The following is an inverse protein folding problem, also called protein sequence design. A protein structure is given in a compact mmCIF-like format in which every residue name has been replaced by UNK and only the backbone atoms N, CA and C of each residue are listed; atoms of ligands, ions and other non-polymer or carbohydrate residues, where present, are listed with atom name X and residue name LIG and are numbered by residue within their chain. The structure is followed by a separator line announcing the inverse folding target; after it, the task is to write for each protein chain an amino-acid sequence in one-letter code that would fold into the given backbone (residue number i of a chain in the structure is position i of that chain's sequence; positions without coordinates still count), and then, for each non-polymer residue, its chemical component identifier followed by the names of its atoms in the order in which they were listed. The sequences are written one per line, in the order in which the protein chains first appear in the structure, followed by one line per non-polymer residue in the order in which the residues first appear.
data_IF_276943676684
#
_entry.id   IF_276943676684
#
_cell.length_a   1.000
_cell.length_b   1.000
_cell.length_c   1.000
_cell.angle_alpha   90.00
_cell.angle_beta   90.00
_cell.angle_gamma   90.00
#
_symmetry.space_group_name_H-M   'P 1'
#
loop_
_entity.id
_entity.type
_entity.pdbx_description
1 polymer ?
#
# COMPACT_ATOMS: atom_id res chain seq x y z
N UNK A 1 -1.80 -3.90 -22.67
CA UNK A 1 -0.59 -3.88 -21.65
C UNK A 1 -1.38 -5.31 -21.24
N UNK A 2 0.32 -5.74 -20.93
CA UNK A 2 0.29 -7.09 -20.38
C UNK A 2 0.65 -6.83 -18.46
N UNK A 3 -0.45 -7.24 -17.55
CA UNK A 3 -0.25 -7.35 -16.07
C UNK A 3 -0.02 -8.26 -15.79
N UNK A 4 -0.74 -8.72 -14.64
CA UNK A 4 0.80 -9.96 -13.35
C UNK A 4 0.17 -11.46 -14.37
N UNK A 5 -1.61 -11.59 -14.25
CA UNK A 5 -2.26 -12.84 -15.52
C UNK A 5 -2.53 -12.25 -16.37
N UNK A 6 -3.34 -11.14 -16.96
CA UNK A 6 -4.10 -10.78 -18.05
C UNK A 6 -3.91 -10.12 -18.52
N UNK A 7 -4.37 -9.91 -19.99
CA UNK A 7 -4.07 -8.20 -20.51
C UNK A 7 -5.17 -7.82 -20.77
N UNK A 8 -4.91 -6.12 -20.38
CA UNK A 8 -5.99 -4.94 -20.34
C UNK A 8 -5.38 -4.24 -21.27
N UNK A 9 -6.53 -3.55 -21.79
CA UNK A 9 -6.15 -2.26 -22.71
C UNK A 9 -5.61 -1.61 -22.21
N UNK A 10 -4.62 -0.89 -23.51
CA UNK A 10 -3.62 -0.11 -22.91
C UNK A 10 -4.07 1.73 -23.68
N UNK A 11 -4.24 2.71 -22.59
CA UNK A 11 -4.61 4.23 -22.96
C UNK A 11 -3.07 4.56 -23.05
N UNK A 12 -3.50 5.93 -24.01
CA UNK A 12 -2.27 6.38 -24.59
C UNK A 12 -1.35 7.14 -24.11
N UNK A 13 -1.56 7.61 -21.94
CA UNK A 13 -1.16 8.52 -21.85
C UNK A 13 -1.18 8.20 -20.12
N UNK A 14 -0.04 7.78 -19.07
CA UNK A 14 0.46 7.47 -18.28
C UNK A 14 0.71 8.44 -17.13
N UNK A 15 0.55 8.56 -15.92
CA UNK A 15 1.21 9.21 -14.71
C UNK A 15 2.39 8.23 -14.23
N UNK A 16 3.25 9.26 -13.87
CA UNK A 16 4.53 8.78 -13.43
C UNK A 16 4.18 8.40 -12.12
N UNK A 17 4.86 7.19 -11.58
CA UNK A 17 4.67 6.67 -10.47
C UNK A 17 5.70 5.78 -9.87
N UNK A 18 5.68 6.39 -8.33
CA UNK A 18 6.73 5.22 -7.16
C UNK A 18 5.69 4.51 -6.87
N UNK A 19 6.57 3.36 -6.16
CA UNK A 19 5.63 1.93 -6.50
C UNK A 19 6.65 0.98 -5.43
N UNK A 20 5.72 0.87 -4.09
CA UNK A 20 6.19 -0.70 -3.37
C UNK A 20 5.32 -2.17 -3.31
N UNK A 21 6.17 -3.23 -4.33
CA UNK A 21 5.58 -4.15 -4.80
C UNK A 21 6.44 -5.20 -4.68
N UNK A 22 5.57 -6.54 -4.39
CA UNK A 22 6.49 -8.00 -4.46
C UNK A 22 6.83 -7.97 -6.08
N UNK A 23 7.93 -8.41 -5.74
CA UNK A 23 9.08 -8.49 -6.92
C UNK A 23 8.90 -9.21 -8.11
N UNK A 24 7.46 -9.91 -7.52
CA UNK A 24 7.45 -11.12 -8.82
C UNK A 24 6.01 -11.26 -9.88
N UNK A 25 5.29 -10.05 -9.28
CA UNK A 25 4.28 -9.39 -9.82
C UNK A 25 4.41 -7.77 -10.78
N UNK A 26 3.29 -7.67 -11.87
CA UNK A 26 3.32 -6.26 -12.08
C UNK A 26 3.00 -5.70 -11.42
N UNK A 27 1.43 -5.53 -10.72
CA UNK A 27 0.80 -4.41 -10.25
C UNK A 27 1.87 -3.80 -8.58
N UNK A 28 1.51 -3.65 -7.46
CA UNK A 28 2.02 -3.11 -6.13
C UNK A 28 0.93 -2.83 -5.33
N UNK A 29 1.54 -3.26 -4.14
CA UNK A 29 0.53 -3.13 -2.98
C UNK A 29 0.56 -1.78 -2.31
N UNK A 30 1.37 -1.13 -2.30
CA UNK A 30 1.27 0.62 -2.24
C UNK A 30 1.86 1.45 -3.27
N UNK A 31 1.69 2.52 -3.51
CA UNK A 31 2.17 3.58 -4.30
C UNK A 31 1.82 5.10 -4.02
N UNK A 32 2.44 6.21 -5.19
CA UNK A 32 1.87 7.48 -5.34
C UNK A 32 2.46 7.51 -6.58
N UNK A 33 2.09 8.79 -7.40
CA UNK A 33 1.74 9.18 -8.38
C UNK A 33 2.52 10.84 -8.79
N UNK A 34 2.53 11.41 -9.67
CA UNK A 34 3.10 12.76 -9.96
C UNK A 34 2.15 13.98 -9.73
N UNK A 35 0.76 13.42 -9.58
CA UNK A 35 -0.09 14.35 -9.32
C UNK A 35 -0.92 13.90 -7.71
N UNK A 36 -0.18 13.23 -6.88
CA UNK A 36 -0.02 13.52 -5.79
C UNK A 36 -1.49 12.31 -4.99
N UNK A 37 -1.71 11.57 -5.89
CA UNK A 37 -2.50 10.07 -5.75
C UNK A 37 -1.91 9.29 -5.10
N UNK A 38 -2.67 8.75 -3.73
CA UNK A 38 -1.74 7.64 -3.10
C UNK A 38 -2.59 6.70 -3.05
N UNK A 39 -2.01 5.34 -3.58
CA UNK A 39 -3.13 3.89 -3.12
C UNK A 39 -2.59 2.99 -2.67
N UNK A 40 -2.63 2.22 -1.62
CA UNK A 40 -2.42 0.80 -1.00
C UNK A 40 -3.60 0.34 -0.83
N UNK A 41 -3.35 -0.88 -0.79
CA UNK A 41 -4.65 -2.33 -1.00
C UNK A 41 -4.46 -3.08 0.45
N UNK A 42 -5.16 -3.87 0.64
CA UNK A 42 -4.84 -4.88 1.55
C UNK A 42 -6.23 -6.41 1.36
N UNK A 43 -5.78 -7.54 1.81
CA UNK A 43 -6.44 -9.05 1.43
C UNK A 43 -7.80 -8.62 2.29
N UNK A 44 -9.01 -9.06 1.76
CA UNK A 44 -10.58 -8.92 2.58
C UNK A 44 -10.95 -10.31 1.95
N UNK A 45 -11.71 -10.93 3.06
CA UNK A 45 -12.34 -11.83 2.64
C UNK A 45 -13.84 -11.83 3.25
N UNK A 46 -15.01 -12.62 2.46
CA UNK A 46 -16.49 -12.11 3.06
C UNK A 46 -17.34 -13.14 2.00
N UNK A 47 -18.60 -13.14 2.40
CA UNK A 47 -19.34 -13.96 2.11
C UNK A 47 -19.54 -14.40 0.13
N UNK A 48 -18.85 -13.64 -0.81
CA UNK A 48 -19.00 -13.87 -1.60
C UNK A 48 -17.66 -14.81 -2.29
N UNK A 49 -18.15 -15.92 -3.37
CA UNK A 49 -16.70 -16.84 -3.50
C UNK A 49 -15.46 -15.82 -3.77
N UNK A 50 -14.11 -16.43 -3.48
CA UNK A 50 -13.30 -15.95 -4.29
C UNK A 50 -12.70 -16.70 -5.72
N UNK A 51 -13.16 -16.10 -6.89
CA UNK A 51 -12.21 -16.85 -7.66
C UNK A 51 -11.27 -17.20 -7.94
N UNK A 52 -10.40 -18.20 -7.78
CA UNK A 52 -9.30 -18.97 -8.42
C UNK A 52 -8.62 -18.31 -9.86
N UNK A 53 -9.73 -18.22 -10.68
CA UNK A 53 -9.00 -17.77 -12.12
C UNK A 53 -8.63 -16.39 -12.09
N UNK A 54 -7.78 -16.59 -12.82
CA UNK A 54 -6.78 -15.41 -13.25
C UNK A 54 -7.58 -14.09 -13.81
N UNK A 55 -7.52 -13.24 -13.38
CA UNK A 55 -8.17 -12.18 -13.56
C UNK A 55 -7.08 -11.02 -13.14
N UNK A 56 -7.51 -9.53 -12.78
CA UNK A 56 -6.78 -8.63 -12.33
C UNK A 56 -6.35 -8.98 -10.76
N UNK A 57 -5.26 -9.04 -9.97
CA UNK A 57 -5.28 -8.93 -8.91
C UNK A 57 -5.30 -7.33 -8.25
N UNK A 58 -5.29 -7.11 -7.17
CA UNK A 58 -5.98 -6.00 -6.30
C UNK A 58 -4.54 -5.07 -6.74
N UNK A 59 -3.37 -5.73 -6.78
CA UNK A 59 -1.76 -5.05 -6.84
C UNK A 59 -2.07 -4.42 -7.98
N UNK A 60 -2.49 -5.15 -8.94
CA UNK A 60 -2.34 -4.58 -10.94
C UNK A 60 -3.50 -3.23 -10.79
N UNK A 61 -4.75 -3.57 -9.72
CA UNK A 61 -5.33 -2.30 -9.98
C UNK A 61 -5.60 -0.91 -9.07
N UNK A 62 -4.03 -1.42 -7.90
CA UNK A 62 -3.56 -0.18 -7.51
C UNK A 62 -2.62 0.24 -8.73
N UNK A 63 -2.03 0.11 -9.26
CA UNK A 63 -0.93 0.65 -10.33
C UNK A 63 -1.49 1.11 -11.42
N UNK A 64 -2.81 0.41 -12.04
CA UNK A 64 -3.35 0.65 -13.05
C UNK A 64 -4.08 1.92 -12.42
N UNK A 65 -5.08 2.27 -11.23
CA UNK A 65 -5.48 3.68 -10.41
C UNK A 65 -4.48 4.71 -10.47
N UNK A 66 -3.35 4.44 -10.23
CA UNK A 66 -1.86 5.16 -9.73
C UNK A 66 -1.55 5.55 -11.56
N UNK A 67 -1.69 5.15 -12.30
CA UNK A 67 -1.04 5.30 -13.89
C UNK A 67 -1.85 6.20 -14.63
N UNK A 68 -3.20 5.97 -14.21
CA UNK A 68 -3.97 6.50 -15.25
C UNK A 68 -5.42 7.41 -14.18
N UNK A 69 -5.09 8.12 -13.36
CA UNK A 69 -5.82 8.93 -12.63
C UNK A 69 -4.98 10.13 -11.94
N UNK A 70 -5.37 11.37 -12.32
CA UNK A 70 -4.58 12.19 -11.08
C UNK A 70 -5.98 13.15 -9.86
N UNK A 71 -6.57 12.59 -9.87
CA UNK A 71 -7.03 12.44 -8.45
C UNK A 71 -7.87 11.35 -8.06
N UNK A 72 -7.87 11.07 -6.53
CA UNK A 72 -8.47 10.15 -6.10
C UNK A 72 -9.70 9.02 -6.29
N UNK A 73 -10.82 10.61 -6.29
CA UNK A 73 -12.03 9.92 -6.97
C UNK A 73 -12.10 9.27 -8.08
N UNK A 74 -11.20 10.01 -9.34
CA UNK A 74 -10.75 9.47 -10.68
C UNK A 74 -9.73 8.17 -10.22
N UNK A 75 -9.16 7.63 -9.63
CA UNK A 75 -8.46 6.46 -9.23
C UNK A 75 -9.57 5.43 -8.91
N UNK A 76 -10.21 5.83 -8.02
CA UNK A 76 -11.38 4.88 -7.35
C UNK A 76 -12.50 4.40 -9.08
N UNK A 77 -12.42 5.58 -10.05
CA UNK A 77 -13.77 5.35 -11.02
C UNK A 77 -13.12 4.14 -12.03
N UNK A 78 -11.60 4.79 -12.32
CA UNK A 78 -10.88 3.62 -12.88
C UNK A 78 -10.44 1.93 -12.27
N UNK A 79 -9.99 1.76 -10.92
CA UNK A 79 -10.31 1.22 -10.66
C UNK A 79 -11.60 0.14 -10.39
N UNK A 80 -12.64 0.80 -10.21
CA UNK A 80 -14.37 -0.06 -10.52
C UNK A 80 -14.99 -0.19 -11.59
N UNK A 81 -14.34 0.44 -12.96
CA UNK A 81 -14.43 0.01 -14.29
C UNK A 81 -13.58 -0.61 -14.53
N UNK A 82 -12.13 -1.17 -14.58
CA UNK A 82 -11.22 -2.18 -14.65
C UNK A 82 -12.01 -3.50 -13.99
N UNK A 83 -12.61 -3.86 -12.46
CA UNK A 83 -12.89 -4.53 -11.80
C UNK A 83 -13.98 -5.20 -12.55
N UNK A 84 -15.33 -3.94 -12.92
CA UNK A 84 -16.24 -4.70 -13.56
C UNK A 84 -16.18 -5.15 -15.14
N UNK A 85 -15.46 -4.46 -16.16
CA UNK A 85 -14.81 -5.03 -17.19
C UNK A 85 -13.68 -6.75 -16.81
N UNK A 86 -13.18 -6.50 -16.11
CA UNK A 86 -12.10 -7.45 -16.33
C UNK A 86 -11.82 -8.93 -14.56
N UNK A 87 -12.58 -8.75 -13.77
CA UNK A 87 -12.83 -8.83 -12.39
C UNK A 87 -11.97 -8.94 -11.99
N UNK A 88 -12.12 -9.69 -10.74
CA UNK A 88 -10.47 -9.67 -10.06
C UNK A 88 -10.62 -11.47 -9.66
N UNK A 89 -9.36 -11.73 -9.00
CA UNK A 89 -8.59 -13.15 -8.94
C UNK A 89 -7.71 -13.75 -9.28
N UNK A 90 -7.44 -14.92 -9.05
CA UNK A 90 -5.80 -15.64 -9.36
C UNK A 90 -5.12 -15.40 -7.96
N UNK A 91 -4.02 -16.46 -8.14
CA UNK A 91 -3.40 -16.40 -6.91
C UNK A 91 -2.27 -15.31 -6.15
N UNK A 92 -2.45 -15.10 -5.44
CA UNK A 92 -2.11 -13.37 -4.48
C UNK A 92 -0.22 -13.99 -4.06
N UNK A 93 -0.22 -15.18 -4.47
CA UNK A 93 1.39 -15.60 -3.73
C UNK A 93 2.09 -16.38 -4.90
N UNK A 94 3.12 -16.09 -4.85
CA UNK A 94 4.75 -16.98 -5.39
C UNK A 94 4.96 -17.71 -4.95
N UNK A 95 3.89 -18.78 -4.97
CA UNK A 95 3.68 -20.16 -4.31
C UNK A 95 2.70 -21.32 -5.47
N UNK A 96 2.51 -22.54 -5.05
CA UNK A 96 1.87 -23.48 -5.50
C UNK A 96 0.52 -23.75 -4.34
N UNK A 97 0.65 -23.04 -3.63
CA UNK A 97 -0.40 -23.06 -1.65
C UNK A 97 -1.25 -21.67 -3.41
N UNK A 98 -2.48 -21.77 -2.74
CA UNK A 98 -3.52 -20.59 -3.38
C UNK A 98 -4.01 -20.16 -2.43
N UNK A 99 -3.36 -18.83 -2.83
CA UNK A 99 -3.74 -17.58 -1.38
C UNK A 99 -4.97 -16.14 -2.16
N UNK A 100 -5.83 -16.81 -2.19
CA UNK A 100 -6.59 -15.83 -3.12
C UNK A 100 -7.68 -14.99 -2.24
N UNK A 101 -7.85 -13.51 -2.59
CA UNK A 101 -8.84 -12.81 -1.67
C UNK A 101 -9.08 -11.54 -2.59
N UNK A 102 -10.44 -10.90 -1.63
CA UNK A 102 -10.49 -9.56 -2.50
C UNK A 102 -10.00 -8.46 -1.95
N UNK A 103 -10.22 -7.58 -2.23
CA UNK A 103 -9.74 -6.13 -1.83
C UNK A 103 -10.72 -4.94 -0.91
N UNK A 104 -9.73 -4.90 -0.14
CA UNK A 104 -9.58 -2.97 0.49
C UNK A 104 -8.30 -2.25 -0.23
N UNK A 105 -9.29 -0.97 -0.33
CA UNK A 105 -8.06 0.22 -0.70
C UNK A 105 -8.17 1.51 -0.35
N UNK A 106 -7.12 2.04 0.59
CA UNK A 106 -7.38 3.31 0.52
C UNK A 106 -6.61 4.05 -0.67
N UNK A 107 -7.39 5.20 -0.74
CA UNK A 107 -6.85 5.81 -1.68
C UNK A 107 -6.84 7.14 -1.04
N UNK A 108 -6.27 8.15 -1.49
CA UNK A 108 -6.23 9.35 -1.07
C UNK A 108 -5.28 10.75 -1.95
N UNK A 109 -5.82 11.88 -1.99
CA UNK A 109 -4.66 12.74 -2.81
C UNK A 109 -4.64 14.15 -1.72
N UNK A 110 -4.51 15.36 -2.17
CA UNK A 110 -4.11 16.75 -1.90
C UNK A 110 -5.42 16.70 -0.78
N UNK A 111 -6.99 16.63 -2.05
CA UNK A 111 -8.53 17.20 -0.92
C UNK A 111 -9.36 16.08 -0.66
N UNK A 112 -9.09 14.78 -0.83
CA UNK A 112 -9.86 13.88 -0.32
C UNK A 112 -9.54 12.55 -0.58
N UNK A 113 -10.24 11.83 0.46
CA UNK A 113 -9.61 10.29 0.68
C UNK A 113 -11.18 9.50 0.42
N UNK A 114 -10.37 7.90 0.06
CA UNK A 114 -11.36 7.31 0.14
C UNK A 114 -11.09 5.84 0.44
N UNK A 115 -12.19 5.01 1.25
CA UNK A 115 -12.08 3.53 1.18
C UNK A 115 -12.68 3.35 -0.09
N UNK A 116 -12.33 1.82 -0.24
CA UNK A 116 -13.11 1.29 -1.87
C UNK A 116 -13.06 -0.57 -1.03
N UNK A 117 -14.17 -0.64 -0.84
CA UNK A 117 -14.15 -2.12 -0.44
C UNK A 117 -14.51 -3.24 -1.62
N UNK A 118 -14.14 -3.96 -1.89
CA UNK A 118 -14.46 -5.22 -3.22
C UNK A 118 -15.38 -6.81 -2.52
N UNK A 119 -16.12 -7.44 -3.35
CA UNK A 119 -16.79 -7.74 -2.98
C UNK A 119 -17.02 -8.71 -4.66
N UNK A 120 -16.30 -10.32 -4.78
CA UNK A 120 -16.75 -10.31 -6.29
C UNK A 120 -16.81 -9.16 -7.13
N UNK A 121 -17.74 -9.01 -8.13
CA UNK A 121 -17.59 -7.51 -8.97
C UNK A 121 -18.28 -6.71 -8.48
N UNK A 122 -19.08 -6.46 -7.18
CA UNK A 122 -19.47 -6.00 -6.36
C UNK A 122 -18.58 -5.13 -5.64
N UNK A 123 -18.97 -3.67 -5.10
CA UNK A 123 -18.20 -2.57 -3.92
C UNK A 123 -18.78 -1.34 -3.45
N UNK A 124 -18.42 -0.94 -2.25
CA UNK A 124 -19.35 -0.09 -2.02
C UNK A 124 -17.66 0.87 -1.49
N UNK A 125 -17.92 2.41 -1.45
CA UNK A 125 -16.78 3.36 -1.29
C UNK A 125 -17.32 4.21 -0.56
N UNK A 126 -16.85 4.64 0.79
CA UNK A 126 -16.47 5.44 1.61
C UNK A 126 -16.09 7.12 1.30
N UNK A 127 -16.44 8.23 1.01
CA UNK A 127 -15.17 9.56 1.59
C UNK A 127 -15.15 9.47 2.98
N UNK A 128 -13.82 9.64 2.86
CA UNK A 128 -13.27 10.20 4.02
C UNK A 128 -13.41 11.92 4.41
N UNK A 129 -14.68 12.55 5.24
CA UNK A 129 -14.71 13.66 5.30
C UNK A 129 -13.63 14.73 6.33
N UNK A 130 -12.96 13.65 7.15
CA UNK A 130 -11.98 14.02 8.09
C UNK A 130 -11.83 13.28 9.01
N UNK A 131 -10.50 13.50 9.92
CA UNK A 131 -10.36 12.75 11.13
C UNK A 131 -9.02 11.45 10.75
N UNK A 132 -9.12 10.55 10.79
CA UNK A 132 -8.38 9.56 10.84
C UNK A 132 -9.26 8.01 10.37
N UNK A 133 -8.88 7.48 9.13
CA UNK A 133 -9.30 6.43 8.82
C UNK A 133 -8.55 5.48 9.02
N UNK A 134 -8.48 3.79 9.19
CA UNK A 134 -7.43 3.41 8.54
C UNK A 134 -8.54 1.77 8.20
N UNK A 135 -8.13 1.22 7.39
CA UNK A 135 -8.10 -0.30 6.47
C UNK A 135 -7.25 -1.54 7.70
N UNK A 136 -7.52 -2.92 7.38
CA UNK A 136 -7.03 -4.26 7.55
C UNK A 136 -8.15 -4.85 7.01
N UNK A 137 -7.38 -6.34 7.09
CA UNK A 137 -8.01 -7.96 6.61
C UNK A 137 -9.32 -8.11 6.98
N UNK A 138 -10.34 -7.14 6.68
CA UNK A 138 -12.11 -6.87 7.08
C UNK A 138 -12.36 -6.24 6.16
N UNK A 139 -13.55 -6.47 5.70
CA UNK A 139 -14.71 -5.09 5.67
C UNK A 139 -14.99 -3.91 6.88
N UNK A 140 -15.08 -2.78 6.12
CA UNK A 140 -15.17 -1.68 7.23
C UNK A 140 -16.09 -0.93 7.04
N UNK A 141 -16.64 -0.75 5.30
CA UNK A 141 -17.47 0.00 4.96
C UNK A 141 -18.86 -0.39 6.42
N UNK A 142 -19.52 0.64 6.51
CA UNK A 142 -20.92 0.38 7.23
C UNK A 142 -21.65 0.79 6.36
N UNK A 143 -22.65 1.68 7.16
CA UNK A 143 -23.86 1.99 6.50
C UNK A 143 -23.52 3.78 6.23
N UNK A 144 -22.31 4.44 6.35
CA UNK A 144 -22.00 5.32 5.43
C UNK A 144 -21.11 4.59 4.08
N UNK A 145 -21.82 4.67 2.95
CA UNK A 145 -21.72 4.34 1.65
C UNK A 145 -21.74 5.45 1.01
N UNK A 146 -20.88 6.11 0.26
CA UNK A 146 -20.98 7.43 -0.70
C UNK A 146 -21.13 7.12 -2.26
N UNK A 147 -20.76 5.67 -2.82
CA UNK A 147 -20.66 5.18 -4.49
C UNK A 147 -20.71 3.68 -4.04
N UNK A 148 -21.66 2.93 -4.60
CA UNK A 148 -22.09 1.74 -4.47
C UNK A 148 -21.65 0.83 -5.70
N UNK A 149 -21.70 -0.58 -6.15
CA UNK A 149 -21.71 -0.81 -7.49
C UNK A 149 -23.49 -0.58 -7.77
N UNK A 150 -23.95 -0.46 -9.08
CA UNK A 150 -25.98 -0.71 -9.01
C UNK A 150 -26.34 -1.62 -8.03
N UNK A 151 -25.97 -2.88 -8.61
CA UNK A 151 -26.31 -4.58 -8.46
C UNK A 151 -26.68 -4.38 -7.00
N UNK A 152 -25.40 -3.61 -6.35
CA UNK A 152 -24.95 -4.50 -4.94
C UNK A 152 -25.81 -4.79 -3.81
N UNK A 153 -27.14 -3.85 -3.35
CA UNK A 153 -27.69 -4.23 -2.70
C UNK A 153 -28.99 -5.34 -2.90
N UNK A 154 -29.31 -5.46 -4.31
CA UNK A 154 -30.23 -6.40 -5.29
C UNK A 154 -29.91 -7.65 -5.11
N UNK A 155 -28.21 -7.98 -5.20
CA UNK A 155 -27.32 -8.94 -5.44
C UNK A 155 -27.66 -9.37 -4.11
N UNK A 156 -27.19 -8.69 -2.66
CA UNK A 156 -27.11 -9.07 -1.82
C UNK A 156 -28.78 -9.95 -0.79
N UNK A 157 -29.73 -9.35 -1.75
CA UNK A 157 -31.31 -9.87 -1.25
C UNK A 157 -31.42 -10.80 -1.70
N UNK A 158 -30.78 -11.30 -3.42
CA UNK A 158 -31.02 -12.39 -4.20
C UNK A 158 -30.35 -13.28 -3.37
N UNK A 159 -29.19 -13.19 -2.81
CA UNK A 159 -28.51 -14.15 -2.16
C UNK A 159 -29.02 -14.15 -0.45
N UNK A 160 -30.31 -14.01 -0.33
CA UNK A 160 -30.53 -13.93 1.02
C UNK A 160 -29.70 -13.13 2.60
N UNK A 161 -28.92 -12.34 2.41
CA UNK A 161 -27.78 -11.83 3.24
C UNK A 161 -28.13 -10.35 3.80
N UNK A 162 -29.35 -9.61 2.77
CA UNK A 162 -29.85 -8.64 3.33
C UNK A 162 -31.43 -8.85 3.27
N UNK A 163 -31.60 -8.32 4.33
CA UNK A 163 -33.43 -8.39 4.34
C UNK A 163 -34.55 -7.49 3.03
N UNK A 164 -33.56 -6.56 3.22
CA UNK A 164 -34.48 -5.30 2.41
C UNK A 164 -34.75 -4.33 3.25
N UNK A 165 -35.07 -4.45 4.51
CA UNK A 165 -36.06 -4.17 5.52
C UNK A 165 -35.12 -2.98 6.48
N UNK A 166 -33.92 -3.48 6.79
CA UNK A 166 -32.92 -3.15 7.73
C UNK A 166 -32.00 -1.91 6.59
N UNK A 167 -31.84 -1.27 6.89
CA UNK A 167 -30.37 -0.22 7.20
C UNK A 167 -29.28 -0.73 6.11
N UNK A 168 -29.21 -0.94 5.04
CA UNK A 168 -27.93 -1.40 4.73
C UNK A 168 -26.10 -1.32 5.21
N UNK A 169 -25.62 -2.07 5.60
CA UNK A 169 -24.76 -2.08 6.34
C UNK A 169 -23.79 -3.13 5.64
N UNK A 170 -22.82 -2.43 4.27
CA UNK A 170 -21.93 -3.40 3.97
C UNK A 170 -20.72 -4.46 4.55
N UNK A 171 -20.56 -3.99 5.42
CA UNK A 171 -19.54 -4.94 6.09
C UNK A 171 -20.04 -6.08 6.76
N UNK A 172 -21.47 -5.48 7.52
CA UNK A 172 -22.04 -6.99 8.17
C UNK A 172 -22.88 -7.47 7.02
N UNK A 173 -23.03 -6.92 6.02
CA UNK A 173 -23.54 -7.79 5.12
C UNK A 173 -22.99 -8.73 3.87
N UNK A 174 -21.66 -8.72 3.56
CA UNK A 174 -20.55 -9.14 3.31
C UNK A 174 -19.85 -9.85 3.66
N UNK A 175 -19.49 -9.54 5.20
CA UNK A 175 -18.68 -10.22 5.94
C UNK A 175 -19.14 -11.50 6.32
N UNK A 176 -18.47 -12.80 6.61
CA UNK A 176 -18.71 -13.93 6.92
C UNK A 176 -18.87 -13.99 8.35
N UNK A 177 -18.81 -12.72 9.70
CA UNK A 177 -18.50 -12.70 10.66
C UNK A 177 -19.30 -11.18 10.96
N UNK A 178 -20.08 -11.20 12.75
CA UNK A 178 -20.33 -10.01 12.92
C UNK A 178 -19.37 -8.97 12.91
N UNK A 179 -19.70 -8.03 12.61
CA UNK A 179 -18.31 -6.80 12.43
C UNK A 179 -18.37 -5.90 13.89
N UNK A 180 -19.86 -6.36 14.61
CA UNK A 180 -19.92 -5.13 15.97
C UNK A 180 -18.82 -5.04 16.47
N UNK A 181 -18.21 -5.91 16.40
CA UNK A 181 -17.02 -5.82 17.79
C UNK A 181 -15.81 -4.77 17.38
N UNK A 182 -15.53 -4.69 15.82
CA UNK A 182 -14.00 -4.52 15.22
C UNK A 182 -12.99 -3.47 15.70
N UNK A 183 -14.08 -2.32 16.37
CA UNK A 183 -13.17 -1.04 16.92
C UNK A 183 -12.87 -1.83 18.68
N UNK A 184 -13.33 -2.85 18.85
CA UNK A 184 -13.14 -3.23 20.36
C UNK A 184 -12.33 -4.74 20.60
N UNK A 185 -12.19 -5.30 19.52
CA UNK A 185 -11.13 -6.66 19.45
C UNK A 185 -9.91 -5.89 19.78
N UNK A 186 -8.89 -7.21 19.98
CA UNK A 186 -7.38 -7.29 20.16
C UNK A 186 -6.97 -7.30 18.68
N UNK A 187 -7.47 -6.76 17.50
CA UNK A 187 -6.93 -6.69 16.53
C UNK A 187 -6.52 -5.59 15.59
N UNK A 188 -5.77 -5.65 14.71
CA UNK A 188 -4.74 -4.33 13.73
C UNK A 188 -5.44 -3.37 13.57
N UNK A 189 -6.73 -3.93 12.40
CA UNK A 189 -7.82 -2.72 12.76
C UNK A 189 -7.96 -1.59 14.29
N UNK A 190 -8.49 -2.96 15.15
CA UNK A 190 -8.48 -1.70 16.32
C UNK A 190 -7.72 -1.31 17.12
N UNK A 191 -6.21 -2.37 16.92
CA UNK A 191 -5.38 -1.01 17.84
C UNK A 191 -4.93 -0.21 16.92
N UNK A 192 -4.79 0.06 15.71
CA UNK A 192 -4.46 0.60 14.59
C UNK A 192 -4.97 2.16 14.53
N UNK A 193 -6.63 2.02 14.98
CA UNK A 193 -7.57 2.78 15.24
C UNK A 193 -7.19 3.56 16.62
N UNK A 194 -7.26 3.29 17.40
CA UNK A 194 -6.64 3.49 18.76
C UNK A 194 -5.34 4.57 18.59
N UNK A 195 -4.70 3.67 17.79
CA UNK A 195 -3.20 4.61 18.08
C UNK A 195 -3.38 6.07 17.18
N UNK A 196 -4.00 5.91 16.18
CA UNK A 196 -4.70 7.11 15.17
C UNK A 196 -5.52 8.29 15.84
N UNK A 197 -6.42 7.78 16.86
CA UNK A 197 -7.22 8.74 17.27
C UNK A 197 -6.60 9.12 18.40
N UNK A 198 -5.52 8.42 19.36
CA UNK A 198 -4.73 8.96 20.62
C UNK A 198 -3.90 10.35 19.88
N UNK A 199 -3.98 10.53 18.56
CA UNK A 199 -3.02 11.41 18.16
C UNK A 199 -3.88 12.17 16.90
N UNK A 200 -4.86 11.99 16.94
CA UNK A 200 -6.20 12.91 16.17
C UNK A 200 -5.73 14.69 15.78
N UNK A 201 -5.65 14.88 15.18
CA UNK A 201 -5.18 16.86 15.15
C UNK A 201 -3.95 16.93 14.94
N UNK A 202 -2.77 16.39 15.42
CA UNK A 202 -1.77 16.37 15.68
C UNK A 202 -0.97 15.32 14.76
N UNK A 203 -1.50 14.38 14.03
CA UNK A 203 -0.73 13.44 13.04
C UNK A 203 0.52 14.17 12.44
N UNK A 204 1.64 13.74 12.72
CA UNK A 204 2.96 14.20 11.68
C UNK A 204 3.43 12.83 11.01
N UNK A 205 4.22 13.21 9.81
CA UNK A 205 4.97 11.97 9.14
C UNK A 205 5.44 10.94 10.52
N UNK A 206 6.27 11.58 11.10
CA UNK A 206 6.87 10.58 12.28
C UNK A 206 5.78 9.78 12.94
N UNK A 207 4.66 10.89 13.47
CA UNK A 207 3.73 10.17 14.33
C UNK A 207 3.34 8.62 13.76
N UNK A 208 3.44 8.32 12.12
CA UNK A 208 2.66 7.65 11.22
C UNK A 208 3.31 6.62 10.96
N UNK A 209 5.25 7.08 11.19
CA UNK A 209 6.03 6.06 11.21
C UNK A 209 6.49 5.43 12.20
N UNK A 210 6.03 5.76 13.44
CA UNK A 210 6.31 5.38 15.10
C UNK A 210 4.72 4.31 14.77
N UNK A 211 3.76 4.62 14.42
CA UNK A 211 2.29 3.70 14.21
C UNK A 211 2.82 2.25 13.75
N UNK A 212 3.49 2.99 12.67
CA UNK A 212 3.93 1.66 11.59
C UNK A 212 5.21 0.75 12.15
N UNK A 213 5.89 0.91 13.24
CA UNK A 213 6.49 0.59 13.89
C UNK A 213 6.23 -0.61 15.10
N UNK A 214 5.27 -0.05 15.25
CA UNK A 214 4.75 -0.71 16.75
C UNK A 214 4.53 -2.38 16.83
N UNK A 215 4.99 -3.19 17.40
CA UNK A 215 4.87 -4.25 17.44
C UNK A 215 3.90 -4.83 17.86
N UNK A 216 3.75 -4.26 19.20
CA UNK A 216 2.44 -4.60 20.22
C UNK A 216 1.31 -4.62 19.39
N UNK A 217 0.93 -3.42 19.13
CA UNK A 217 -0.20 -3.61 17.88
C UNK A 217 -0.49 -4.72 17.15
N UNK A 218 0.44 -5.33 16.66
CA UNK A 218 0.42 -6.13 15.60
C UNK A 218 0.32 -5.14 14.19
N UNK A 219 0.40 -3.48 14.25
CA UNK A 219 0.78 -3.56 12.63
C UNK A 219 2.15 -4.01 12.15
N UNK A 220 2.83 -3.90 12.82
CA UNK A 220 4.33 -4.14 12.77
C UNK A 220 4.48 -5.78 12.66
N UNK A 221 4.22 -6.38 11.42
CA UNK A 221 4.34 -7.86 11.49
C UNK A 221 6.00 -8.74 11.42
N UNK A 222 5.56 -9.20 12.62
CA UNK A 222 6.75 -10.40 12.76
C UNK A 222 6.57 -11.86 12.36
N UNK A 223 7.80 -12.58 12.40
CA UNK A 223 7.92 -13.99 11.87
C UNK A 223 7.48 -14.04 10.40
N UNK A 224 6.50 -15.12 10.15
CA UNK A 224 6.38 -16.01 8.86
C UNK A 224 5.57 -15.17 7.93
N UNK A 225 5.07 -13.60 8.29
CA UNK A 225 4.10 -12.62 7.51
C UNK A 225 4.74 -11.58 8.39
N UNK A 226 6.12 -11.31 7.77
CA UNK A 226 6.73 -9.79 8.72
C UNK A 226 6.33 -9.18 7.67
N UNK A 227 6.24 -7.84 8.40
CA UNK A 227 6.15 -6.43 7.25
C UNK A 227 6.86 -6.24 6.12
N UNK A 228 6.71 -6.16 4.95
CA UNK A 228 8.08 -6.31 3.89
C UNK A 228 8.55 -4.87 3.18
N UNK A 229 7.72 -4.10 3.65
CA UNK A 229 7.97 -2.36 3.13
C UNK A 229 6.59 -1.56 4.39
N UNK A 230 7.13 -0.13 4.10
CA UNK A 230 6.44 0.62 4.63
C UNK A 230 5.92 1.98 3.85
N UNK A 231 5.12 2.65 3.73
CA UNK A 231 4.98 4.19 2.94
C UNK A 231 4.22 4.57 3.98
N UNK A 232 5.16 6.07 3.97
CA UNK A 232 3.96 7.33 4.75
C UNK A 232 4.26 8.15 3.33
N UNK A 233 2.89 9.35 3.15
CA UNK A 233 2.85 9.98 2.34
C UNK A 233 2.08 11.63 3.01
N UNK A 234 3.11 12.47 2.79
CA UNK A 234 2.63 14.10 3.22
C UNK A 234 1.72 14.94 2.03
N UNK A 235 0.67 15.19 1.84
CA UNK A 235 -0.16 15.74 0.67
C UNK A 235 -0.63 16.83 0.99
N UNK A 236 0.37 17.95 0.96
CA UNK A 236 0.13 19.44 0.87
C UNK A 236 -0.88 20.36 0.54
N UNK A 237 -2.34 20.48 1.11
CA UNK A 237 -3.36 21.05 0.51
C UNK A 237 -2.99 22.23 -0.89
N UNK A 238 -1.82 23.20 -0.32
CA UNK A 238 -1.39 24.17 -0.75
C UNK A 238 -0.52 23.06 -2.78
N UNK A 239 -1.25 23.38 -3.66
CA UNK A 239 -0.67 22.97 -4.80
C UNK A 239 1.33 23.59 -5.48
N UNK A 240 1.18 24.18 -4.32
CA UNK A 240 2.90 24.99 -4.85
C UNK A 240 3.84 24.17 -3.99
N UNK A 241 3.38 23.35 -2.79
CA UNK A 241 4.36 22.23 -2.22
C UNK A 241 4.22 21.22 -2.64
N UNK A 242 5.12 20.49 -2.53
CA UNK A 242 5.73 19.08 -3.15
C UNK A 242 4.78 17.99 -2.23
N UNK A 243 4.40 16.93 -2.64
CA UNK A 243 3.86 16.25 -2.03
C UNK A 243 5.51 14.81 -1.63
N UNK A 244 5.04 14.44 -0.23
CA UNK A 244 6.75 13.81 0.21
C UNK A 244 6.16 12.57 0.51
N UNK A 245 6.84 11.87 0.11
CA UNK A 245 6.47 9.78 -0.21
C UNK A 245 8.10 9.44 0.42
N UNK A 246 7.61 8.89 1.64
CA UNK A 246 8.93 8.34 2.14
C UNK A 246 8.46 6.21 2.36
N UNK A 247 9.07 5.91 1.91
CA UNK A 247 9.35 4.42 1.71
C UNK A 247 10.56 3.46 2.61
N UNK A 248 10.57 2.32 2.99
CA UNK A 248 11.42 1.96 4.11
C UNK A 248 12.30 1.01 2.54
N UNK A 249 11.77 0.86 1.71
CA UNK A 249 12.17 -0.15 1.05
C UNK A 249 12.85 -1.35 0.77
N UNK A 250 12.24 -1.55 2.46
CA UNK A 250 12.81 -3.42 3.18
C UNK A 250 12.40 -3.31 4.43
N UNK A 251 12.39 -4.98 4.44
CA UNK A 251 10.81 -5.72 5.93
C UNK A 251 11.27 -4.76 6.94
N UNK A 252 10.49 -5.19 8.04
CA UNK A 252 10.21 -4.37 9.02
C UNK A 252 10.81 -3.48 9.58
N UNK A 253 9.61 -2.17 9.14
CA UNK A 253 10.02 -0.61 9.48
C UNK A 253 10.93 -0.52 10.94
N UNK A 254 11.02 -1.26 11.94
CA UNK A 254 11.40 -0.72 13.03
C UNK A 254 12.83 -1.27 12.96
N UNK A 255 13.28 -1.94 12.13
CA UNK A 255 15.01 -1.83 12.01
C UNK A 255 15.83 -1.42 10.62
N UNK A 256 13.92 -0.58 9.70
CA UNK A 256 14.80 -0.26 8.78
C UNK A 256 14.49 1.72 8.48
N UNK A 257 14.64 2.28 7.48
CA UNK A 257 14.78 4.07 7.97
C UNK A 257 13.51 4.65 6.61
N UNK A 258 12.40 5.49 6.83
CA UNK A 258 11.76 5.79 5.53
C UNK A 258 12.48 7.12 4.95
N UNK A 259 13.08 6.43 3.63
CA UNK A 259 14.05 6.64 3.08
C UNK A 259 12.83 8.47 1.49
N UNK A 260 12.86 9.44 2.17
CA UNK A 260 12.24 10.47 1.40
C UNK A 260 12.20 10.52 -0.13
N UNK A 261 11.13 10.79 -0.93
CA UNK A 261 11.48 10.85 -2.50
C UNK A 261 9.90 11.78 -2.74
N UNK A 262 10.67 12.79 -3.69
CA UNK A 262 9.75 13.92 -4.69
C UNK A 262 9.74 13.84 -5.85
N UNK A 263 8.59 13.46 -6.42
CA UNK A 263 8.38 14.10 -8.13
C UNK A 263 9.21 15.02 -8.61
N UNK A 264 9.71 14.64 -9.32
CA UNK A 264 10.84 16.23 -9.79
C UNK A 264 11.20 15.68 -11.78
N UNK A 265 11.43 16.43 -12.44
CA UNK A 265 11.87 16.29 -13.89
C UNK A 265 13.57 15.39 -13.39
N UNK A 266 13.32 14.37 -14.47
CA UNK A 266 14.44 13.43 -14.67
C UNK A 266 14.84 12.92 -12.97
N UNK A 267 13.59 12.31 -12.56
CA UNK A 267 14.21 11.61 -11.54
C UNK A 267 14.55 10.45 -11.89
N UNK A 268 16.11 9.75 -11.20
CA UNK A 268 17.01 9.05 -11.38
C UNK A 268 16.25 7.61 -11.30
N UNK A 269 16.73 6.42 -12.33
CA UNK A 269 16.44 5.02 -11.91
C UNK A 269 16.82 4.53 -10.58
N UNK A 270 15.28 3.76 -9.45
CA UNK A 270 15.58 3.68 -7.81
C UNK A 270 16.64 2.31 -8.18
N UNK A 271 17.75 1.81 -8.55
CA UNK A 271 18.34 0.95 -9.21
C UNK A 271 18.46 -0.59 -7.78
N UNK A 272 19.00 0.42 -6.82
CA UNK A 272 19.75 -0.40 -5.38
C UNK A 272 18.17 -0.97 -4.93
N UNK A 273 16.89 -0.33 -4.82
CA UNK A 273 15.65 -0.54 -4.48
C UNK A 273 15.03 -1.53 -5.62
N UNK A 274 15.22 -1.92 -7.08
CA UNK A 274 14.68 -2.25 -7.94
C UNK A 274 15.09 -3.74 -7.70
N UNK A 275 14.25 -4.97 -7.54
CA UNK A 275 14.21 -6.27 -7.93
C UNK A 275 14.63 -6.85 -9.26
N UNK A 276 15.88 -7.81 -9.37
CA UNK A 276 15.88 -8.51 -10.84
C UNK A 276 14.84 -8.96 -11.55
N UNK A 277 14.87 -8.72 -13.04
CA UNK A 277 13.87 -9.38 -13.73
C UNK A 277 14.31 -10.11 -14.61
N UNK A 278 13.32 -11.16 -14.69
CA UNK A 278 13.54 -12.65 -15.27
C UNK A 278 13.37 -12.50 -17.22
N UNK A 279 12.09 -11.25 -17.56
CA UNK A 279 11.73 -11.16 -18.85
C UNK A 279 10.77 -12.37 -19.01
N UNK A 280 11.25 -13.28 -20.23
CA UNK A 280 10.40 -14.34 -20.42
C UNK A 280 10.55 -15.45 -19.54
N UNK A 281 11.47 -15.67 -18.91
CA UNK A 281 11.73 -16.90 -17.81
C UNK A 281 11.24 -16.65 -16.72
N UNK A 282 10.73 -15.26 -16.27
CA UNK A 282 9.78 -15.23 -15.01
C UNK A 282 8.67 -16.44 -14.70
N UNK A 283 9.26 -16.94 -13.60
CA UNK A 283 8.10 -18.32 -13.43
C UNK A 283 6.38 -17.36 -13.45
N UNK A 284 6.23 -16.31 -12.99
CA UNK A 284 4.97 -15.90 -13.07
C UNK A 284 4.43 -15.92 -14.70
N UNK A 285 5.49 -15.62 -15.36
CA UNK A 285 5.08 -15.66 -16.87
C UNK A 285 4.91 -17.34 -17.29
N UNK A 286 5.41 -18.36 -16.86
CA UNK A 286 4.85 -20.06 -17.23
C UNK A 286 4.12 -20.14 -17.04
N UNK A 287 3.42 -21.15 -17.85
CA UNK A 287 2.44 -22.07 -17.44
C UNK A 287 3.36 -23.55 -17.04
N UNK A 288 3.01 -24.06 -16.11
CA UNK A 288 2.11 -23.70 -14.89
C UNK A 288 3.28 -22.72 -14.15
N UNK A 289 2.54 -22.07 -13.66
CA UNK A 289 2.84 -21.31 -12.70
C UNK A 289 4.07 -21.38 -11.70
N UNK A 290 4.67 -20.63 -11.41
CA UNK A 290 5.80 -20.79 -10.29
C UNK A 290 6.21 -21.80 -9.96
N UNK A 291 6.66 -22.60 -11.03
CA UNK A 291 7.72 -23.62 -11.00
C UNK A 291 8.98 -24.00 -10.28
N UNK A 292 9.24 -22.63 -10.07
CA UNK A 292 10.85 -22.01 -9.22
C UNK A 292 10.68 -20.65 -8.94
N UNK A 293 11.24 -20.37 -7.60
CA UNK A 293 11.48 -19.01 -6.96
C UNK A 293 12.99 -18.92 -7.00
N UNK A 294 13.20 -17.61 -8.29
CA UNK A 294 14.67 -16.91 -8.13
C UNK A 294 14.62 -16.18 -7.36
N UNK A 295 15.79 -15.78 -6.68
CA UNK A 295 16.31 -14.84 -5.91
C UNK A 295 15.96 -13.32 -6.26
N UNK A 296 15.49 -12.87 -5.71
CA UNK A 296 14.73 -11.38 -6.26
C UNK A 296 14.99 -10.02 -5.15
N UNK A 297 15.71 -10.68 -4.36
CA UNK A 297 16.52 -9.45 -3.46
C UNK A 297 17.16 -8.41 -4.05
N UNK A 298 16.79 -7.45 -4.18
CA UNK A 298 17.46 -6.17 -4.69
C UNK A 298 19.23 -6.16 -3.58
N UNK A 299 20.02 -4.78 -3.51
CA UNK A 299 21.05 -4.23 -3.57
C UNK A 299 20.72 -3.97 -2.18
N UNK A 300 19.64 -3.53 -1.83
CA UNK A 300 19.92 -2.70 -0.10
C UNK A 300 19.13 -3.90 0.50
N UNK A 301 18.14 -4.95 -0.15
CA UNK A 301 17.31 -5.95 0.91
C UNK A 301 18.77 -6.70 1.41
N UNK A 302 19.43 -7.24 0.56
CA UNK A 302 20.92 -7.81 1.14
C UNK A 302 21.31 -7.62 2.09
N UNK A 303 21.98 -6.28 1.63
CA UNK A 303 22.53 -5.90 3.07
C UNK A 303 21.67 -5.36 4.21
N UNK A 304 20.22 -5.28 3.90
CA UNK A 304 19.36 -5.10 5.15
C UNK A 304 19.12 -6.56 6.16
N UNK A 305 19.25 -7.58 5.25
CA UNK A 305 19.17 -8.71 5.44
C UNK A 305 20.65 -9.57 6.98
N UNK A 306 21.46 -8.85 6.12
CA UNK A 306 23.40 -8.98 6.66
C UNK A 306 22.75 -7.84 7.99
N UNK A 307 22.86 -6.80 7.88
CA UNK A 307 22.61 -6.12 8.70
C UNK A 307 21.92 -6.47 10.45
N UNK A 308 20.79 -6.64 9.82
CA UNK A 308 19.21 -7.35 10.89
C UNK A 308 19.91 -8.32 11.54
N UNK A 309 20.59 -9.45 11.29
CA UNK A 309 21.15 -10.04 12.23
C UNK A 309 22.22 -9.78 13.12
N UNK A 310 22.87 -8.52 12.23
CA UNK A 310 24.03 -8.14 14.07
C UNK A 310 23.07 -7.19 14.66
N UNK A 311 21.93 -6.48 14.22
CA UNK A 311 20.93 -5.85 15.11
C UNK A 311 20.56 -6.31 16.12
N UNK A 312 20.12 -7.27 16.07
CA UNK A 312 19.69 -8.46 16.82
C UNK A 312 20.64 -9.39 17.90
N UNK A 313 22.00 -9.77 16.86
CA UNK A 313 22.78 -10.78 17.93
C UNK A 313 24.26 -10.32 18.29
N UNK A 314 24.36 -8.64 17.63
CA UNK A 314 26.12 -8.32 18.43
C UNK A 314 25.22 -7.14 19.54
N UNK A 315 25.54 -7.39 20.50
CA UNK A 315 25.39 -6.30 21.86
C UNK A 315 26.36 -5.39 21.49
N UNK A 316 26.05 -3.97 21.46
CA UNK A 316 26.54 -2.61 21.19
C UNK A 316 27.07 -2.57 20.08
N UNK A 317 27.30 -3.51 18.80
CA UNK A 317 27.56 -2.91 17.39
C UNK A 317 25.82 -2.84 17.08
N UNK A 318 25.22 -3.92 17.15
CA UNK A 318 23.53 -3.88 16.75
C UNK A 318 23.09 -2.03 17.36
N UNK A 319 22.92 -2.19 18.08
CA UNK A 319 22.74 -0.33 19.09
C UNK A 319 23.11 0.62 18.45
N UNK A 320 24.09 0.39 17.85
CA UNK A 320 25.13 1.82 16.97
C UNK A 320 24.63 1.98 15.85
N UNK A 321 24.89 0.52 15.40
CA UNK A 321 23.86 0.63 13.61
C UNK A 321 22.50 1.32 13.75
N UNK A 322 21.89 0.68 14.75
CA UNK A 322 20.29 0.96 14.74
C UNK A 322 19.98 2.75 14.83
N UNK A 323 21.25 3.24 15.82
CA UNK A 323 21.26 4.54 16.00
C UNK A 323 21.62 5.43 15.31
N UNK A 324 22.29 5.23 14.43
CA UNK A 324 23.34 5.24 13.20
C UNK A 324 22.04 5.99 12.27
N UNK A 325 21.72 4.22 11.72
CA UNK A 325 19.92 4.77 10.70
C UNK A 325 18.87 5.51 11.32
N UNK A 326 18.95 5.62 12.47
CA UNK A 326 17.64 6.60 13.20
C UNK A 326 17.97 8.27 12.76
N UNK A 327 19.22 8.36 13.19
CA UNK A 327 19.55 10.06 13.10
C UNK A 327 20.15 10.09 11.90
N UNK A 328 20.14 9.34 10.57
CA UNK A 328 20.08 9.48 9.18
C UNK A 328 18.07 9.86 9.22
N UNK A 329 17.19 8.95 9.42
CA UNK A 329 16.22 9.45 9.21
C UNK A 329 15.48 10.56 9.84
N UNK A 330 16.00 11.01 11.26
CA UNK A 330 15.66 12.27 11.66
C UNK A 330 16.12 13.55 11.22
N UNK A 331 17.47 12.85 10.42
CA UNK A 331 18.03 14.06 9.13
C UNK A 331 17.03 14.65 8.36
N UNK A 332 16.64 13.56 7.00
CA UNK A 332 15.73 13.44 6.45
C UNK A 332 14.74 14.37 6.59
N UNK A 333 14.09 13.67 7.70
CA UNK A 333 12.40 14.58 8.11
C UNK A 333 12.48 15.20 8.30
N UNK A 334 13.77 15.92 8.99
CA UNK A 334 14.06 17.58 9.31
C UNK A 334 14.35 18.24 7.91
N UNK A 335 14.78 17.69 7.00
CA UNK A 335 15.38 18.28 5.69
C UNK A 335 13.88 18.34 5.00
N UNK A 336 13.17 17.15 4.72
CA UNK A 336 11.59 17.59 4.34
C UNK A 336 10.33 18.60 4.62
N UNK A 337 10.92 18.78 6.47
CA UNK A 337 10.01 19.43 6.86
C UNK A 337 10.16 20.97 6.32
N UNK A 338 11.69 21.57 6.55
CA UNK A 338 12.42 22.64 6.05
C UNK A 338 11.72 22.62 4.14
N UNK A 339 11.47 21.80 3.65
CA UNK A 339 11.06 22.26 2.56
C UNK A 339 9.76 22.49 2.55
N UNK A 340 9.22 21.84 3.31
CA UNK A 340 7.62 22.34 3.47
C UNK A 340 7.01 23.68 3.64
N UNK A 341 8.35 24.07 4.96
CA UNK A 341 7.93 25.67 5.52
C UNK A 341 8.77 26.31 4.33
N UNK A 342 10.00 26.19 3.99
CA UNK A 342 10.17 27.21 3.40
C UNK A 342 9.27 27.44 1.79
N UNK A 343 8.73 26.09 1.50
CA UNK A 343 8.08 26.13 -0.28
C UNK A 343 8.96 26.10 -1.52
N UNK A 344 10.35 26.18 -0.71
CA UNK A 344 11.93 26.00 -1.75
C UNK A 344 12.39 24.48 -2.00
N UNK A 345 11.85 24.28 -3.53
CA UNK A 345 12.79 22.96 -3.64
C UNK A 345 13.30 23.05 -4.66
N UNK A 346 14.88 22.67 -4.34
CA UNK A 346 15.93 22.87 -5.44
C UNK A 346 16.22 21.72 -6.08
N UNK A 347 15.46 21.46 -7.25
CA UNK A 347 15.32 20.34 -8.20
C UNK A 347 16.62 19.44 -7.91
N UNK A 348 17.76 19.74 -8.25
CA UNK A 348 19.23 19.84 -8.41
C UNK A 348 19.18 18.86 -6.83
N UNK A 349 18.96 18.83 -6.04
CA UNK A 349 18.92 18.68 -4.53
C UNK A 349 18.13 17.68 -4.38
N UNK A 350 17.13 17.55 -4.79
CA UNK A 350 15.95 16.34 -4.66
C UNK A 350 15.94 14.77 -5.47
N UNK A 351 16.36 15.41 -6.68
CA UNK A 351 16.25 14.92 -8.53
C UNK A 351 17.28 13.05 -7.72
N UNK A 352 17.95 13.28 -6.67
CA UNK A 352 18.49 11.63 -6.56
C UNK A 352 18.59 11.97 -4.52
N UNK A 353 17.33 12.39 -4.08
CA UNK A 353 17.03 12.53 -2.99
C UNK A 353 16.95 10.98 -2.30
N UNK A 354 16.01 10.07 -2.90
CA UNK A 354 15.96 9.04 -2.28
C UNK A 354 16.94 8.03 -2.71
N UNK A 355 17.37 7.77 -4.09
CA UNK A 355 18.93 7.16 -4.15
C UNK A 355 19.89 7.41 -3.44
N UNK A 356 20.63 8.97 -2.75
CA UNK A 356 21.33 9.31 -1.83
C UNK A 356 20.74 8.78 -0.75
N UNK A 357 19.50 8.89 -0.24
CA UNK A 357 19.70 7.96 1.24
C UNK A 357 19.75 6.78 1.41
N UNK A 358 19.36 6.27 0.34
CA UNK A 358 19.48 4.61 0.12
C UNK A 358 21.47 4.03 -0.24
N UNK A 359 22.16 5.07 -0.52
CA UNK A 359 23.80 4.92 -0.62
C UNK A 359 24.32 5.73 0.99
N UNK A 360 23.20 6.20 1.54
CA UNK A 360 23.83 6.28 3.24
C UNK A 360 23.67 5.55 4.07
N UNK A 361 22.50 4.56 3.88
CA UNK A 361 22.24 3.76 4.48
C UNK A 361 22.75 2.44 4.25
N UNK A 362 23.16 2.20 3.14
CA UNK A 362 24.07 0.73 2.66
C UNK A 362 25.76 0.93 2.87
N UNK A 363 26.03 2.51 3.76
CA UNK A 363 26.95 2.49 3.90
C UNK A 363 27.03 2.23 5.50
N UNK A 364 26.31 2.67 6.18
CA UNK A 364 26.27 2.16 7.70
C UNK A 364 25.79 1.12 7.80
N UNK A 365 25.33 -0.23 6.73
CA UNK A 365 25.58 -1.58 6.74
C UNK A 365 26.36 -2.20 6.31
#
# INVERSE_FOLDING_TARGET
LQCTYIKVEQVEKTHAVVLSRPSWLWGAEMGANEHGVCIGNEAVWGREEIGDDEALLGMDLVRLGLERADTAEKALTVIVDLLEKYGQGGNCMESHMVFTYHNSFLIADRKEAWVLETSGKYWAAEKVEGGVRNISNQLSITTKIDREHPELKEYAKSKGWWDGEKEFDFAATYSYVNTARMTTSRGRYSEGYKLLNKHKGSITSEIMMEILRDKESGINMEGGFMTTGSMVSVLPQEPNLPCIHFFTGTPDPARSIFKPFIFVPHNTQLLKTSSPTFGHNDPVKKQPRFQNKPDRRHELYKKHESAAVVMETIEGKGKEMLKEIQELEKQKISEMEAILQNACLDVNQVVNLFSRCVEEELKIY
#
